data_IF_254585985692
#
_entry.id   IF_254585985692
#
_cell.length_a   1.000
_cell.length_b   1.000
_cell.length_c   1.000
_cell.angle_alpha   90.00
_cell.angle_beta   90.00
_cell.angle_gamma   90.00
#
_symmetry.space_group_name_H-M   'P 1'
#
loop_
_entity.id
_entity.type
_entity.pdbx_description
1 polymer ?
#
# COMPACT_ATOMS: atom_id res chain seq x y z
N UNK A 1 48.75 44.28 36.51
CA UNK A 1 50.13 44.48 37.20
C UNK A 1 51.05 44.61 35.65
N UNK A 2 50.93 45.94 35.12
CA UNK A 2 51.23 47.26 36.58
C UNK A 2 52.46 47.09 37.45
N UNK A 3 53.66 47.44 37.62
CA UNK A 3 54.57 48.00 38.20
C UNK A 3 55.81 47.90 37.90
N UNK A 4 56.32 48.83 37.55
CA UNK A 4 57.07 50.30 37.88
C UNK A 4 58.04 49.76 38.65
N UNK A 5 59.36 50.01 38.46
CA UNK A 5 60.62 50.39 39.14
C UNK A 5 61.56 50.64 38.37
N UNK A 6 62.00 51.74 38.30
CA UNK A 6 62.41 52.56 39.83
C UNK A 6 64.45 52.18 40.09
N UNK A 7 64.50 53.45 40.02
CA UNK A 7 66.03 53.84 40.82
C UNK A 7 67.05 53.64 39.08
N UNK A 8 68.20 54.64 39.22
CA UNK A 8 68.35 55.33 40.30
C UNK A 8 69.66 56.43 39.43
N UNK A 9 69.55 58.26 39.98
CA UNK A 9 70.05 58.91 39.54
C UNK A 9 71.40 58.55 39.33
N UNK A 10 72.75 59.15 39.13
CA UNK A 10 73.38 59.63 39.09
C UNK A 10 74.02 60.72 38.47
N UNK A 11 73.60 62.01 38.61
CA UNK A 11 74.23 63.26 38.31
C UNK A 11 75.83 62.92 38.35
N UNK A 12 76.40 63.09 37.17
CA UNK A 12 78.03 63.55 37.49
C UNK A 12 78.57 64.71 36.48
N UNK A 13 78.04 66.11 36.80
CA UNK A 13 78.66 67.22 36.31
C UNK A 13 80.14 67.43 36.35
N UNK A 14 81.15 66.86 35.39
CA UNK A 14 82.00 67.19 35.21
C UNK A 14 82.47 68.17 35.26
N UNK A 15 82.88 69.52 35.90
CA UNK A 15 83.52 70.61 35.91
C UNK A 15 84.70 70.02 35.84
N UNK A 16 85.81 70.22 34.42
CA UNK A 16 86.61 70.61 34.77
C UNK A 16 87.27 71.50 33.36
N UNK A 17 87.68 72.63 33.38
CA UNK A 17 88.54 73.28 32.98
C UNK A 17 89.64 72.97 31.69
N UNK A 18 89.23 73.56 30.81
CA UNK A 18 89.82 74.00 29.24
C UNK A 18 90.92 75.67 29.08
N UNK A 19 91.87 75.70 29.78
CA UNK A 19 93.08 77.04 29.16
C UNK A 19 91.97 77.55 28.23
N UNK A 20 91.72 79.33 28.86
CA UNK A 20 92.04 79.99 27.80
C UNK A 20 93.62 80.71 27.31
N UNK A 21 93.79 80.05 26.20
CA UNK A 21 95.47 79.83 26.05
C UNK A 21 95.09 81.28 25.26
N UNK A 22 95.57 82.83 25.89
CA UNK A 22 95.70 84.36 25.22
C UNK A 22 97.38 83.82 24.00
N UNK A 23 97.15 83.27 23.39
CA UNK A 23 98.47 83.28 22.32
C UNK A 23 98.39 84.65 21.87
N UNK A 24 99.30 85.28 22.28
CA UNK A 24 99.97 86.54 21.74
C UNK A 24 100.42 86.09 20.66
N UNK A 25 100.01 87.26 19.15
CA UNK A 25 100.23 86.93 17.97
C UNK A 25 101.78 87.37 18.08
N UNK A 26 102.68 86.52 17.36
CA UNK A 26 104.11 86.88 16.59
C UNK A 26 103.34 86.72 15.15
N UNK A 27 103.16 87.78 15.22
CA UNK A 27 102.89 88.49 13.53
C UNK A 27 104.28 88.20 12.72
N UNK A 28 104.77 86.92 12.45
CA UNK A 28 105.20 86.80 11.20
C UNK A 28 104.73 87.54 10.25
N UNK A 29 105.19 88.43 9.58
CA UNK A 29 105.06 89.10 8.32
C UNK A 29 105.80 88.45 7.25
N UNK A 30 105.16 88.10 6.89
CA UNK A 30 105.95 86.77 5.54
C UNK A 30 105.33 86.93 4.64
N UNK A 31 105.37 87.31 3.72
CA UNK A 31 104.45 87.82 2.20
C UNK A 31 103.93 86.80 1.42
N UNK A 32 102.66 86.78 1.37
CA UNK A 32 101.82 86.08 0.30
C UNK A 32 101.91 84.93 -0.31
N UNK A 33 100.95 83.90 -0.12
CA UNK A 33 100.91 83.01 -0.92
C UNK A 33 100.42 81.61 -0.27
N UNK A 34 101.53 80.77 -0.13
CA UNK A 34 101.72 79.46 -0.12
C UNK A 34 100.53 78.22 1.01
N UNK A 35 101.16 78.33 2.46
CA UNK A 35 100.31 77.39 3.17
C UNK A 35 98.91 77.23 3.48
N UNK A 36 98.31 78.88 3.37
CA UNK A 36 96.83 79.02 3.67
C UNK A 36 96.25 78.58 2.11
N UNK A 37 96.83 78.59 1.48
CA UNK A 37 96.48 78.35 0.06
C UNK A 37 96.13 77.21 0.10
N UNK A 38 97.16 76.36 0.60
CA UNK A 38 97.44 74.41 0.67
C UNK A 38 96.38 73.80 1.78
N UNK A 39 96.12 74.76 2.86
CA UNK A 39 95.43 73.97 3.43
C UNK A 39 93.99 74.03 3.17
N UNK A 40 93.95 75.45 2.89
CA UNK A 40 92.13 75.39 1.86
C UNK A 40 92.30 74.52 1.05
N UNK A 41 92.76 74.38 0.24
CA UNK A 41 92.69 73.22 -1.10
C UNK A 41 92.31 71.82 -0.60
N UNK A 42 93.72 71.55 0.58
CA UNK A 42 93.26 69.86 1.19
C UNK A 42 91.74 70.58 2.04
N UNK A 43 91.75 71.14 2.66
CA UNK A 43 90.01 71.39 3.07
C UNK A 43 88.91 70.87 2.18
N UNK A 44 89.19 72.03 1.15
CA UNK A 44 88.47 71.98 0.18
C UNK A 44 88.60 70.50 -0.51
N UNK A 45 89.29 69.72 -0.88
CA UNK A 45 89.27 68.40 -1.34
C UNK A 45 89.22 67.26 -0.51
N UNK A 46 89.33 67.27 0.76
CA UNK A 46 88.66 66.42 2.09
C UNK A 46 87.18 66.54 2.04
N UNK A 47 86.56 68.11 2.08
CA UNK A 47 85.20 68.60 1.91
C UNK A 47 84.56 67.75 0.62
N UNK A 48 85.11 67.98 -0.36
CA UNK A 48 84.64 67.37 -1.83
C UNK A 48 84.67 65.95 -1.76
N UNK A 49 85.72 65.30 -1.30
CA UNK A 49 85.48 64.04 -1.13
C UNK A 49 84.84 63.23 0.24
N UNK A 50 84.41 63.97 0.69
CA UNK A 50 83.56 63.70 2.14
C UNK A 50 81.74 63.70 1.33
N UNK A 51 81.79 64.81 0.77
CA UNK A 51 80.94 64.72 -0.29
C UNK A 51 80.09 63.87 -0.94
N UNK A 52 81.02 63.36 -2.38
CA UNK A 52 81.50 62.38 -3.54
C UNK A 52 80.91 60.87 -2.46
N UNK A 53 81.88 61.02 -0.97
CA UNK A 53 81.08 59.68 -0.32
C UNK A 53 80.02 59.52 0.35
N UNK A 54 79.63 60.26 1.01
CA UNK A 54 78.06 60.57 0.93
C UNK A 54 77.33 60.57 -0.01
N UNK A 55 77.23 60.80 -0.80
CA UNK A 55 76.41 60.95 -2.35
C UNK A 55 76.19 59.37 -2.65
N UNK A 56 77.29 58.86 -2.50
CA UNK A 56 77.63 57.22 -2.63
C UNK A 56 77.21 55.95 -1.94
N UNK A 57 77.43 56.54 -0.55
CA UNK A 57 76.63 56.01 0.69
C UNK A 57 74.83 56.15 0.85
N UNK A 58 75.01 57.32 0.03
CA UNK A 58 72.88 57.63 0.14
C UNK A 58 72.32 56.58 -1.01
N UNK A 59 73.53 56.52 -2.12
CA UNK A 59 73.25 55.81 -3.91
C UNK A 59 73.02 54.08 -3.16
N UNK A 60 74.24 53.62 -2.69
CA UNK A 60 74.10 52.11 -2.09
C UNK A 60 72.71 52.05 -1.40
N UNK A 61 72.75 53.08 -0.39
CA UNK A 61 71.82 53.17 0.59
C UNK A 61 70.20 52.64 -0.21
N UNK A 62 70.16 53.77 -0.84
CA UNK A 62 68.73 53.66 -1.94
C UNK A 62 68.85 52.10 -3.06
N UNK A 63 69.69 51.74 -3.44
CA UNK A 63 70.24 50.50 -4.07
C UNK A 63 69.98 49.64 -3.19
N UNK A 64 70.25 49.52 -2.04
CA UNK A 64 69.87 47.96 -0.88
C UNK A 64 68.34 48.07 -0.55
N UNK A 65 67.91 49.06 -0.59
CA UNK A 65 66.78 49.16 -0.11
C UNK A 65 65.51 48.91 -1.30
N UNK A 66 66.08 48.90 -2.73
CA UNK A 66 65.80 48.78 -3.60
C UNK A 66 65.37 47.31 -3.84
N UNK A 67 66.64 46.54 -3.58
CA UNK A 67 66.57 45.25 -3.50
C UNK A 67 66.07 44.71 -2.80
N UNK A 68 65.89 45.30 -1.65
CA UNK A 68 65.23 44.32 -0.56
C UNK A 68 64.07 44.34 -0.47
N UNK A 69 63.04 45.71 -0.86
CA UNK A 69 61.94 45.61 -1.76
C UNK A 69 61.35 44.42 -2.36
N UNK A 70 62.29 44.50 -3.57
CA UNK A 70 61.88 43.45 -4.66
C UNK A 70 62.12 42.30 -4.07
N UNK A 71 63.25 41.94 -3.33
CA UNK A 71 63.04 40.73 -2.57
C UNK A 71 62.04 40.49 -1.69
N UNK A 72 61.51 41.14 -1.22
CA UNK A 72 59.92 40.94 -0.03
C UNK A 72 58.72 41.01 -1.32
N UNK A 73 58.59 41.72 -2.39
CA UNK A 73 57.93 41.38 -3.32
C UNK A 73 57.43 39.58 -4.31
N UNK A 74 59.09 39.35 -4.06
CA UNK A 74 59.14 38.11 -4.50
C UNK A 74 58.54 36.74 -3.35
N UNK A 75 59.12 37.33 -2.58
CA UNK A 75 58.86 36.42 -1.23
C UNK A 75 57.65 35.85 -0.80
N UNK A 76 56.80 37.29 -1.04
CA UNK A 76 55.23 37.18 -0.92
C UNK A 76 54.42 36.42 -2.49
N UNK A 77 54.82 36.48 -3.23
CA UNK A 77 54.37 36.31 -4.37
C UNK A 77 54.65 34.61 -4.51
N UNK A 78 56.09 34.14 -4.08
CA UNK A 78 56.26 32.94 -3.75
C UNK A 78 54.94 32.32 -2.02
N UNK A 79 55.16 32.79 -1.28
CA UNK A 79 54.01 32.24 -0.79
C UNK A 79 52.70 32.25 -0.99
N UNK A 80 52.17 33.55 -2.06
CA UNK A 80 50.70 33.30 -2.83
C UNK A 80 50.73 31.66 -3.54
N UNK A 81 51.84 31.70 -4.42
CA UNK A 81 51.95 30.83 -5.64
C UNK A 81 51.83 28.96 -4.60
N UNK A 82 52.49 29.50 -3.34
CA UNK A 82 52.28 27.70 -2.65
C UNK A 82 50.97 27.38 -2.28
N UNK A 83 50.05 28.86 -1.45
CA UNK A 83 48.93 28.36 -1.27
C UNK A 83 48.36 28.14 -2.41
N UNK A 84 48.10 28.46 -3.74
CA UNK A 84 47.73 28.40 -4.62
C UNK A 84 47.36 26.84 -4.89
N UNK A 85 49.11 26.38 -5.00
CA UNK A 85 49.05 25.03 -5.10
C UNK A 85 48.37 23.63 -4.14
N UNK A 86 48.85 24.37 -2.84
CA UNK A 86 48.67 23.77 -1.75
C UNK A 86 46.58 23.32 -2.30
N UNK A 87 45.79 24.46 -2.74
CA UNK A 87 44.29 24.64 -2.68
C UNK A 87 44.31 23.29 -3.97
N UNK A 88 45.03 23.79 -4.61
CA UNK A 88 44.91 22.84 -6.17
C UNK A 88 45.21 21.58 -5.73
N UNK A 89 45.77 21.00 -4.96
CA UNK A 89 46.11 19.63 -4.48
C UNK A 89 44.83 19.27 -3.80
N UNK A 90 44.08 20.08 -3.06
CA UNK A 90 42.62 19.51 -2.42
C UNK A 90 41.73 19.31 -3.29
N UNK A 91 41.93 20.75 -4.12
CA UNK A 91 40.77 20.51 -5.11
C UNK A 91 40.69 18.83 -6.19
N UNK A 92 41.88 18.52 -6.18
CA UNK A 92 42.06 17.16 -7.09
C UNK A 92 41.49 16.21 -6.07
N UNK A 93 42.08 15.65 -4.81
CA UNK A 93 41.27 14.87 -3.81
C UNK A 93 39.95 15.44 -3.70
N UNK A 94 39.52 16.33 -4.00
CA UNK A 94 37.80 16.33 -3.58
C UNK A 94 37.22 15.80 -5.02
N UNK A 95 37.60 16.04 -5.99
CA UNK A 95 37.22 15.76 -7.28
C UNK A 95 37.16 14.06 -7.03
N UNK A 96 38.22 13.58 -6.97
CA UNK A 96 38.56 12.53 -6.44
C UNK A 96 37.74 11.82 -6.11
N UNK A 97 37.19 12.08 -4.92
CA UNK A 97 36.10 11.57 -3.99
C UNK A 97 35.11 11.47 -4.11
N UNK A 98 34.64 13.02 -5.35
CA UNK A 98 33.31 12.75 -5.92
C UNK A 98 32.88 11.90 -7.06
N UNK A 99 34.11 11.49 -7.71
CA UNK A 99 33.96 10.81 -8.74
C UNK A 99 33.48 9.22 -8.37
N UNK A 100 34.78 8.89 -7.15
CA UNK A 100 33.97 8.02 -6.55
C UNK A 100 32.34 7.21 -5.76
N UNK A 101 32.30 8.73 -5.34
CA UNK A 101 30.86 8.84 -4.83
C UNK A 101 29.88 8.65 -6.00
N UNK A 102 30.37 9.39 -6.95
CA UNK A 102 29.40 9.00 -8.41
C UNK A 102 29.33 7.48 -9.04
N UNK A 103 30.47 6.91 -9.17
CA UNK A 103 30.19 5.60 -9.25
C UNK A 103 29.83 4.58 -8.25
N UNK A 104 29.80 5.07 -7.20
CA UNK A 104 28.78 4.54 -6.08
C UNK A 104 27.73 4.73 -6.10
N UNK A 105 26.77 5.44 -6.53
CA UNK A 105 25.63 5.84 -6.96
C UNK A 105 25.24 5.32 -8.15
N UNK A 106 25.52 5.34 -9.61
CA UNK A 106 25.96 4.63 -10.56
C UNK A 106 25.45 2.94 -10.27
N UNK A 107 26.42 2.35 -9.43
CA UNK A 107 26.15 1.20 -9.12
C UNK A 107 24.88 0.54 -7.76
N UNK A 108 24.39 1.49 -6.88
CA UNK A 108 23.56 1.35 -6.45
C UNK A 108 21.95 1.58 -7.56
N UNK A 109 22.17 2.50 -8.16
CA UNK A 109 21.13 2.43 -9.25
C UNK A 109 20.93 1.34 -10.29
N UNK A 110 22.14 1.28 -10.30
CA UNK A 110 22.01 -0.48 -11.51
C UNK A 110 21.12 -1.55 -10.56
N UNK A 111 21.58 -1.82 -9.31
CA UNK A 111 20.99 -2.88 -8.48
C UNK A 111 19.55 -2.45 -8.01
N UNK A 112 19.12 -1.43 -7.74
CA UNK A 112 17.73 -1.22 -7.48
C UNK A 112 17.17 -1.00 -8.89
N UNK A 113 17.51 -1.41 -10.03
CA UNK A 113 16.61 -1.28 -11.27
C UNK A 113 16.54 -2.67 -11.87
N UNK A 114 17.59 -3.45 -11.09
CA UNK A 114 17.17 -5.03 -11.36
C UNK A 114 16.47 -5.76 -10.65
N UNK A 115 16.82 -4.81 -9.05
CA UNK A 115 15.41 -5.20 -8.20
C UNK A 115 14.13 -5.01 -8.55
N UNK A 116 13.99 -4.01 -9.28
CA UNK A 116 12.98 -3.10 -9.57
C UNK A 116 12.37 -4.27 -10.56
N UNK A 117 12.89 -4.45 -11.50
CA UNK A 117 12.74 -5.60 -12.56
C UNK A 117 12.20 -6.78 -12.13
N UNK A 118 12.92 -7.49 -11.22
CA UNK A 118 13.02 -8.61 -10.96
C UNK A 118 11.56 -9.17 -10.10
N UNK A 119 11.01 -7.61 -9.01
CA UNK A 119 9.97 -7.55 -8.71
C UNK A 119 8.77 -7.68 -9.63
N UNK A 120 8.68 -6.88 -10.67
CA UNK A 120 8.02 -6.46 -11.69
C UNK A 120 7.49 -7.95 -12.12
N UNK A 121 8.34 -8.92 -12.47
CA UNK A 121 8.05 -10.15 -13.08
C UNK A 121 7.58 -11.12 -11.98
N UNK A 122 7.54 -10.80 -10.91
CA UNK A 122 7.14 -11.95 -9.57
C UNK A 122 5.81 -11.37 -9.65
N UNK A 123 5.59 -10.01 -10.06
CA UNK A 123 3.79 -9.07 -10.32
C UNK A 123 3.21 -10.02 -11.47
N UNK A 124 4.18 -10.10 -12.63
CA UNK A 124 3.06 -10.11 -13.73
C UNK A 124 3.03 -12.00 -13.50
N UNK A 125 3.68 -12.96 -12.49
CA UNK A 125 3.53 -13.98 -12.44
C UNK A 125 2.70 -14.51 -11.43
N UNK A 126 2.97 -13.86 -10.31
CA UNK A 126 1.22 -13.48 -9.34
C UNK A 126 0.19 -13.38 -9.67
N UNK A 127 -0.35 -12.25 -10.98
CA UNK A 127 -0.68 -11.56 -11.84
C UNK A 127 -1.58 -13.31 -12.14
N UNK A 128 -1.02 -13.73 -13.03
CA UNK A 128 -1.19 -14.51 -14.12
C UNK A 128 -2.03 -15.61 -13.14
N UNK A 129 -1.31 -16.21 -12.11
CA UNK A 129 -1.72 -16.94 -11.22
C UNK A 129 -3.07 -17.23 -10.59
N UNK A 130 -2.93 -15.49 -10.49
CA UNK A 130 -4.88 -14.98 -9.76
C UNK A 130 -5.75 -15.08 -10.47
N UNK A 131 -5.21 -14.79 -12.01
CA UNK A 131 -6.09 -15.22 -13.18
C UNK A 131 -6.55 -16.65 -13.40
N UNK A 132 -5.35 -17.16 -13.14
CA UNK A 132 -5.73 -18.67 -13.17
C UNK A 132 -6.66 -19.20 -12.27
N UNK A 133 -6.46 -19.23 -11.10
CA UNK A 133 -7.02 -19.57 -10.08
C UNK A 133 -8.96 -18.77 -9.81
N UNK A 134 -8.85 -17.77 -10.69
CA UNK A 134 -10.18 -16.79 -10.84
C UNK A 134 -10.91 -17.93 -11.75
N UNK A 135 -10.76 -18.25 -12.78
CA UNK A 135 -10.78 -19.05 -13.75
C UNK A 135 -11.44 -20.42 -13.29
N UNK A 136 -10.66 -21.31 -12.25
CA UNK A 136 -10.98 -22.21 -11.96
C UNK A 136 -12.09 -21.64 -10.65
N UNK A 137 -12.23 -21.20 -10.44
CA UNK A 137 -13.15 -20.45 -8.76
C UNK A 137 -14.32 -20.43 -9.46
N UNK A 138 -14.29 -19.61 -10.80
CA UNK A 138 -15.66 -19.46 -11.48
C UNK A 138 -16.24 -20.68 -12.19
N UNK A 139 -15.35 -21.59 -12.81
CA UNK A 139 -15.58 -22.78 -13.22
C UNK A 139 -16.62 -23.39 -12.47
N UNK A 140 -16.05 -23.78 -10.95
CA UNK A 140 -16.26 -24.29 -10.21
C UNK A 140 -17.54 -23.79 -9.80
N UNK A 141 -17.63 -22.35 -9.37
CA UNK A 141 -19.21 -21.95 -8.89
C UNK A 141 -19.95 -21.99 -9.97
N UNK A 142 -19.86 -22.10 -11.54
CA UNK A 142 -20.85 -22.56 -12.98
C UNK A 142 -21.04 -24.07 -11.75
N UNK A 143 -20.73 -25.14 -11.87
CA UNK A 143 -20.58 -26.50 -11.54
C UNK A 143 -21.21 -26.45 -10.16
N UNK A 144 -21.32 -25.92 -8.87
CA UNK A 144 -21.61 -25.69 -8.19
C UNK A 144 -23.66 -25.57 -7.89
N UNK A 145 -24.47 -26.39 -7.21
CA UNK A 145 -25.69 -26.37 -7.15
C UNK A 145 -25.59 -25.98 -5.86
N UNK A 146 -24.46 -25.69 -4.65
CA UNK A 146 -24.99 -25.19 -3.62
C UNK A 146 -24.25 -24.04 -3.77
N UNK A 147 -24.65 -22.65 -3.44
CA UNK A 147 -23.70 -21.53 -3.10
C UNK A 147 -24.16 -21.33 -1.36
N UNK A 148 -22.68 -20.86 -0.67
CA UNK A 148 -22.41 -20.62 0.67
C UNK A 148 -22.70 -18.82 0.39
N UNK A 149 -23.85 -18.49 1.26
CA UNK A 149 -24.38 -17.08 1.49
C UNK A 149 -23.71 -16.83 2.82
N UNK A 150 -23.78 -17.26 4.15
CA UNK A 150 -22.87 -16.57 4.68
C UNK A 150 -22.18 -17.76 5.88
N UNK A 151 -21.31 -17.82 6.63
CA UNK A 151 -20.55 -18.83 7.58
C UNK A 151 -20.49 -17.60 8.78
N UNK A 152 -20.82 -18.37 9.86
CA UNK A 152 -21.13 -17.53 11.58
C UNK A 152 -19.82 -18.94 12.72
N UNK A 153 -20.17 -18.74 13.93
CA UNK A 153 -19.20 -19.33 14.46
C UNK A 153 -19.69 -20.40 14.66
N UNK A 154 -21.02 -20.90 14.36
CA UNK A 154 -22.37 -21.55 14.80
C UNK A 154 -23.44 -22.17 13.81
N UNK A 155 -22.92 -21.17 12.94
CA UNK A 155 -24.08 -21.73 12.02
C UNK A 155 -23.82 -21.30 10.31
N UNK A 156 -23.69 -22.05 9.20
CA UNK A 156 -23.54 -22.11 7.77
C UNK A 156 -24.82 -21.50 7.03
N UNK A 157 -24.93 -20.60 7.01
CA UNK A 157 -26.76 -20.31 5.56
C UNK A 157 -26.22 -20.73 3.81
N UNK A 158 -26.68 -21.77 3.47
CA UNK A 158 -26.41 -22.40 2.14
C UNK A 158 -27.42 -21.45 1.44
N UNK A 159 -27.21 -21.84 -0.16
CA UNK A 159 -28.70 -21.67 -0.78
C UNK A 159 -28.41 -22.88 -2.25
N UNK A 160 -29.25 -23.56 -2.35
CA UNK A 160 -29.63 -24.72 -3.12
C UNK A 160 -30.07 -23.93 -4.80
N UNK A 161 -28.47 -24.13 -5.48
CA UNK A 161 -29.51 -23.77 -7.01
C UNK A 161 -28.84 -24.85 -8.24
N UNK A 162 -30.25 -25.41 -8.30
CA UNK A 162 -29.92 -26.84 -9.22
C UNK A 162 -29.75 -26.34 -10.51
N UNK A 163 -29.13 -27.11 -11.08
CA UNK A 163 -29.64 -26.73 -12.88
C UNK A 163 -30.81 -27.26 -13.44
N UNK A 164 -31.85 -27.12 -13.47
CA UNK A 164 -33.40 -27.64 -13.51
C UNK A 164 -33.30 -27.58 -15.02
N UNK A 165 -33.90 -29.32 -15.67
CA UNK A 165 -33.92 -29.34 -17.27
C UNK A 165 -34.98 -28.06 -17.63
N UNK A 166 -34.61 -27.88 -18.71
CA UNK A 166 -35.66 -26.48 -19.05
C UNK A 166 -36.71 -26.33 -19.60
N UNK A 167 -37.31 -26.06 -18.01
CA UNK A 167 -39.06 -26.20 -17.79
C UNK A 167 -39.07 -24.74 -17.71
N UNK A 168 -40.01 -24.08 -18.94
CA UNK A 168 -40.90 -22.60 -18.84
C UNK A 168 -40.62 -22.28 -17.00
N UNK A 169 -41.33 -22.71 -16.58
CA UNK A 169 -42.15 -22.97 -15.03
C UNK A 169 -40.89 -22.83 -14.05
N UNK A 170 -39.99 -23.36 -13.78
CA UNK A 170 -39.10 -24.15 -13.06
C UNK A 170 -38.16 -22.49 -12.95
N UNK A 171 -37.77 -21.70 -13.90
CA UNK A 171 -37.29 -20.43 -13.53
C UNK A 171 -38.01 -19.65 -12.58
N UNK A 172 -39.06 -20.17 -12.16
CA UNK A 172 -40.12 -18.94 -10.91
C UNK A 172 -40.07 -19.67 -9.79
N UNK A 173 -39.20 -21.01 -9.58
CA UNK A 173 -38.94 -21.71 -8.38
C UNK A 173 -38.39 -20.63 -7.49
N UNK A 174 -38.49 -20.09 -6.32
CA UNK A 174 -37.21 -19.91 -5.35
C UNK A 174 -36.22 -20.63 -4.82
N UNK A 175 -34.30 -20.53 -5.29
CA UNK A 175 -33.63 -21.27 -4.07
C UNK A 175 -34.16 -21.73 -2.66
N UNK A 176 -33.85 -23.07 -2.65
CA UNK A 176 -33.67 -23.65 -1.06
C UNK A 176 -32.72 -22.75 -0.12
N UNK A 177 -32.88 -22.05 0.53
CA UNK A 177 -31.94 -21.59 1.86
C UNK A 177 -32.02 -22.69 3.17
N UNK A 178 -30.42 -22.82 3.27
CA UNK A 178 -30.27 -24.19 4.04
C UNK A 178 -29.69 -23.58 5.34
N UNK A 179 -30.03 -23.94 6.58
CA UNK A 179 -29.20 -23.17 7.33
C UNK A 179 -28.80 -24.98 8.15
N UNK A 180 -27.21 -24.87 8.90
CA UNK A 180 -27.27 -26.15 9.16
C UNK A 180 -26.17 -25.32 10.13
N UNK A 181 -26.71 -26.00 11.46
CA UNK A 181 -26.34 -25.16 13.03
C UNK A 181 -25.53 -26.43 13.60
N UNK A 182 -24.12 -25.99 14.37
CA UNK A 182 -23.29 -26.86 14.80
C UNK A 182 -23.39 -26.80 15.90
N UNK A 183 -23.33 -28.19 17.01
CA UNK A 183 -24.13 -28.46 18.19
C UNK A 183 -22.46 -29.28 18.88
N UNK A 184 -22.42 -28.59 20.23
CA UNK A 184 -21.36 -28.87 20.90
C UNK A 184 -20.29 -30.54 20.68
N UNK A 185 -21.17 -31.13 20.55
CA UNK A 185 -21.35 -32.62 20.63
C UNK A 185 -20.53 -33.63 19.16
N UNK A 186 -20.25 -32.55 17.75
CA UNK A 186 -19.72 -32.72 16.38
C UNK A 186 -20.74 -33.18 15.74
N UNK A 187 -22.48 -32.89 16.40
CA UNK A 187 -23.55 -32.92 15.32
C UNK A 187 -23.92 -31.72 15.19
N UNK A 188 -24.58 -31.98 13.43
CA UNK A 188 -25.18 -30.90 12.93
C UNK A 188 -26.86 -31.10 12.85
N UNK A 189 -27.41 -29.85 12.80
CA UNK A 189 -28.75 -29.74 12.25
C UNK A 189 -28.78 -28.81 10.86
N UNK A 190 -29.45 -29.64 10.28
CA UNK A 190 -30.13 -29.20 8.71
C UNK A 190 -31.40 -28.23 8.52
N UNK A 191 -32.19 -27.38 8.51
CA UNK A 191 -32.86 -26.47 8.01
C UNK A 191 -33.24 -26.26 6.82
N UNK A 192 -34.45 -26.10 6.11
CA UNK A 192 -34.53 -25.23 5.33
C UNK A 192 -35.71 -23.83 6.07
N UNK A 193 -35.18 -23.04 5.58
CA UNK A 193 -35.70 -21.75 5.50
C UNK A 193 -37.15 -21.59 5.48
N UNK A 194 -37.59 -20.70 6.27
CA UNK A 194 -39.22 -20.72 6.71
C UNK A 194 -40.06 -20.66 5.47
N UNK A 195 -39.55 -20.10 4.22
CA UNK A 195 -40.26 -20.23 2.78
C UNK A 195 -41.02 -21.09 2.39
N UNK A 196 -39.58 -22.21 2.66
CA UNK A 196 -40.02 -23.17 2.01
C UNK A 196 -39.97 -24.06 3.07
N UNK A 197 -40.66 -23.92 4.34
CA UNK A 197 -40.13 -25.12 5.39
C UNK A 197 -41.66 -26.14 5.61
N UNK A 198 -40.89 -27.32 5.62
CA UNK A 198 -41.76 -28.68 5.24
C UNK A 198 -41.54 -28.91 3.81
N UNK A 199 -41.42 -28.28 2.72
CA UNK A 199 -41.81 -28.70 1.30
C UNK A 199 -40.74 -29.56 1.00
N UNK A 200 -39.68 -29.39 1.45
CA UNK A 200 -38.38 -30.11 0.88
C UNK A 200 -37.98 -31.48 1.90
N UNK A 201 -37.98 -32.75 1.42
CA UNK A 201 -37.81 -33.33 2.51
C UNK A 201 -36.32 -33.59 2.57
N UNK A 202 -35.56 -34.72 3.49
CA UNK A 202 -33.90 -34.27 3.76
C UNK A 202 -33.49 -33.44 4.92
N UNK A 203 -34.18 -32.76 5.44
CA UNK A 203 -33.79 -31.87 7.01
C UNK A 203 -34.00 -32.48 7.89
N UNK A 204 -32.59 -32.74 8.99
CA UNK A 204 -32.08 -33.58 10.01
C UNK A 204 -31.18 -33.59 10.71
N UNK A 205 -30.88 -34.37 11.45
CA UNK A 205 -29.55 -34.11 12.58
C UNK A 205 -28.73 -35.08 12.31
N UNK A 206 -27.20 -35.35 11.78
CA UNK A 206 -26.50 -35.93 12.06
C UNK A 206 -25.20 -35.39 12.35
N UNK A 207 -23.92 -36.31 12.11
CA UNK A 207 -22.74 -36.25 12.66
C UNK A 207 -22.09 -35.57 11.51
N UNK A 208 -20.91 -34.69 11.78
CA UNK A 208 -20.29 -33.72 10.53
C UNK A 208 -20.05 -34.33 9.46
N UNK A 209 -19.65 -35.67 9.41
CA UNK A 209 -18.98 -36.64 8.48
C UNK A 209 -19.98 -36.80 7.21
N UNK A 210 -21.30 -36.94 7.78
CA UNK A 210 -22.41 -36.97 6.53
C UNK A 210 -23.09 -36.13 6.10
N UNK A 211 -22.74 -34.57 6.54
CA UNK A 211 -23.31 -33.56 6.13
C UNK A 211 -23.40 -33.15 4.58
N UNK A 212 -22.17 -33.91 3.48
CA UNK A 212 -22.34 -33.68 2.65
C UNK A 212 -23.40 -34.70 2.07
N UNK A 213 -23.62 -36.15 2.28
CA UNK A 213 -24.31 -36.68 2.12
C UNK A 213 -26.00 -36.07 2.00
N UNK A 214 -26.37 -35.52 3.73
CA UNK A 214 -27.73 -34.68 3.68
C UNK A 214 -27.99 -33.65 2.70
N UNK A 215 -26.74 -32.83 2.41
CA UNK A 215 -27.14 -31.65 1.32
C UNK A 215 -27.60 -32.41 -0.13
N UNK A 216 -26.62 -33.49 -0.17
CA UNK A 216 -27.37 -34.08 -1.94
C UNK A 216 -28.14 -34.88 -1.76
N UNK A 217 -29.09 -35.22 -0.73
CA UNK A 217 -29.98 -35.81 -0.48
C UNK A 217 -31.52 -34.44 -0.66
N UNK A 218 -31.04 -33.38 -0.09
CA UNK A 218 -31.61 -32.13 -0.05
C UNK A 218 -32.09 -32.20 -1.72
N UNK A 219 -30.51 -31.70 -2.14
CA UNK A 219 -30.90 -31.44 -3.61
C UNK A 219 -31.54 -32.55 -4.46
N UNK A 220 -31.42 -33.81 -4.31
CA UNK A 220 -31.75 -34.17 -5.10
C UNK A 220 -33.25 -34.35 -4.80
N UNK A 221 -33.91 -34.30 -3.78
CA UNK A 221 -35.19 -34.20 -3.13
C UNK A 221 -36.15 -33.04 -4.13
N UNK A 222 -35.18 -31.70 -3.62
CA UNK A 222 -35.94 -30.44 -4.31
C UNK A 222 -36.25 -30.45 -6.04
N UNK A 223 -34.65 -31.41 -6.35
CA UNK A 223 -34.63 -31.49 -8.22
C UNK A 223 -35.80 -32.17 -8.53
N UNK A 224 -35.84 -33.48 -7.83
CA UNK A 224 -36.83 -34.42 -8.31
C UNK A 224 -38.54 -33.84 -8.00
N UNK A 225 -38.56 -32.89 -7.33
CA UNK A 225 -40.38 -32.28 -6.99
C UNK A 225 -40.37 -31.06 -7.78
N UNK A 226 -39.19 -30.36 -8.33
CA UNK A 226 -39.41 -29.37 -9.31
C UNK A 226 -40.33 -28.98 -10.26
N UNK A 227 -41.13 -29.81 -10.36
CA UNK A 227 -41.80 -29.74 -11.42
C UNK A 227 -43.65 -29.58 -10.91
N UNK A 228 -43.42 -30.23 -9.44
CA UNK A 228 -44.74 -30.59 -8.77
C UNK A 228 -44.62 -29.09 -8.10
N UNK A 229 -43.16 -28.57 -7.46
CA UNK A 229 -43.52 -27.16 -6.74
C UNK A 229 -43.55 -26.29 -7.76
N UNK A 230 -43.24 -26.43 -8.78
CA UNK A 230 -44.00 -25.13 -9.84
C UNK A 230 -45.02 -25.10 -10.05
N UNK A 231 -46.48 -26.08 -9.88
CA UNK A 231 -47.56 -26.15 -10.44
C UNK A 231 -48.08 -25.66 -9.24
N UNK A 232 -47.59 -25.97 -8.04
CA UNK A 232 -48.22 -25.69 -6.54
C UNK A 232 -47.74 -24.01 -6.67
N UNK A 233 -46.84 -23.79 -6.58
CA UNK A 233 -46.15 -22.21 -7.07
C UNK A 233 -47.48 -21.41 -7.97
N UNK A 234 -47.81 -22.04 -8.84
CA UNK A 234 -48.73 -21.34 -10.32
C UNK A 234 -50.08 -20.71 -9.60
N UNK A 235 -50.19 -22.38 -8.96
CA UNK A 235 -51.79 -21.85 -8.43
C UNK A 235 -52.41 -21.78 -7.24
N UNK A 236 -50.98 -21.13 -6.45
CA UNK A 236 -51.17 -20.51 -5.74
C UNK A 236 -52.23 -18.98 -5.53
N UNK A 237 -51.62 -18.62 -6.85
CA UNK A 237 -51.78 -17.38 -7.76
C UNK A 237 -53.71 -16.96 -7.63
N UNK A 238 -54.27 -18.27 -7.99
CA UNK A 238 -55.92 -18.61 -8.07
C UNK A 238 -56.95 -19.35 -7.44
N UNK A 239 -56.23 -20.28 -6.53
CA UNK A 239 -56.21 -21.32 -5.62
C UNK A 239 -56.05 -20.71 -4.57
N UNK A 240 -57.01 -20.82 -3.17
CA UNK A 240 -56.54 -20.76 -1.96
C UNK A 240 -56.39 -22.08 -1.35
N UNK A 241 -55.14 -22.47 -1.98
CA UNK A 241 -54.12 -23.91 -1.56
C UNK A 241 -53.36 -24.10 -0.23
N UNK A 242 -53.23 -25.29 0.40
CA UNK A 242 -51.77 -25.55 1.37
C UNK A 242 -51.26 -26.51 0.58
N UNK A 243 -50.16 -26.90 0.93
CA UNK A 243 -49.33 -28.26 0.53
C UNK A 243 -48.46 -28.61 1.94
N UNK A 244 -48.85 -29.94 1.89
CA UNK A 244 -48.56 -30.81 3.13
C UNK A 244 -47.72 -31.49 2.48
N UNK A 245 -46.32 -31.25 2.60
CA UNK A 245 -44.93 -32.19 1.89
C UNK A 245 -44.86 -33.98 2.79
N UNK A 246 -44.65 -34.23 3.29
CA UNK A 246 -44.44 -35.17 4.48
C UNK A 246 -45.64 -35.92 4.12
N UNK A 247 -46.84 -35.40 3.86
CA UNK A 247 -47.67 -36.45 3.50
C UNK A 247 -48.17 -36.25 2.24
N UNK A 248 -47.66 -35.59 1.55
CA UNK A 248 -47.95 -35.49 -0.02
C UNK A 248 -49.51 -34.76 -0.40
N UNK A 249 -49.98 -34.01 0.47
CA UNK A 249 -51.51 -34.02 0.69
C UNK A 249 -51.59 -32.27 -0.17
N UNK A 250 -52.06 -31.98 -0.85
CA UNK A 250 -52.73 -30.88 -1.29
C UNK A 250 -54.39 -30.42 -0.91
N UNK A 251 -54.18 -29.35 0.07
CA UNK A 251 -55.28 -28.92 0.22
C UNK A 251 -55.77 -28.03 -0.32
N UNK A 252 -57.47 -28.09 -0.65
CA UNK A 252 -57.56 -27.07 -1.73
C UNK A 252 -59.28 -26.68 -0.71
N UNK A 253 -58.95 -25.03 -0.38
CA UNK A 253 -60.24 -24.56 0.34
C UNK A 253 -60.78 -24.08 -0.78
N UNK A 254 -61.99 -24.52 -0.82
CA UNK A 254 -63.03 -23.71 -2.53
C UNK A 254 -63.87 -22.83 -1.80
N UNK A 255 -64.40 -22.94 -0.66
CA UNK A 255 -65.13 -21.90 0.69
C UNK A 255 -64.88 -22.00 1.91
N UNK A 256 -65.45 -21.32 3.18
CA UNK A 256 -65.19 -21.23 4.43
C UNK A 256 -65.32 -22.79 4.89
N UNK A 257 -66.47 -22.89 4.62
CA UNK A 257 -67.05 -24.74 4.60
C UNK A 257 -66.53 -26.22 4.04
N UNK A 258 -65.84 -25.38 3.00
CA UNK A 258 -65.56 -26.54 1.64
C UNK A 258 -64.09 -26.99 1.48
N UNK A 259 -63.98 -27.23 1.95
CA UNK A 259 -61.72 -28.11 1.99
C UNK A 259 -61.83 -29.46 0.72
N UNK A 260 -61.40 -29.42 -0.38
CA UNK A 260 -60.68 -30.93 -0.75
C UNK A 260 -59.60 -30.72 -0.73
N UNK A 261 -59.17 -32.61 -0.30
CA UNK A 261 -58.05 -33.22 0.05
C UNK A 261 -57.42 -33.83 -1.26
N UNK A 262 -56.38 -33.29 -1.74
CA UNK A 262 -55.44 -33.87 -2.92
C UNK A 262 -54.55 -34.78 -2.72
N UNK A 263 -54.49 -36.21 -2.91
CA UNK A 263 -53.49 -36.78 -2.01
C UNK A 263 -52.18 -37.12 -3.54
N UNK A 264 -51.42 -36.71 -3.87
CA UNK A 264 -50.01 -36.42 -5.14
C UNK A 264 -49.23 -37.57 -4.89
N UNK A 265 -49.39 -38.90 -5.56
CA UNK A 265 -48.03 -39.77 -5.71
C UNK A 265 -46.77 -39.38 -5.91
N UNK A 266 -45.78 -40.33 -5.44
CA UNK A 266 -44.63 -40.16 -5.53
C UNK A 266 -44.42 -40.16 -7.37
N UNK A 267 -43.28 -39.24 -7.87
CA UNK A 267 -42.87 -39.41 -9.15
C UNK A 267 -43.97 -38.15 -10.13
N UNK A 268 -44.76 -37.86 -9.22
CA UNK A 268 -45.76 -36.40 -10.11
C UNK A 268 -44.79 -35.82 -10.18
N UNK A 269 -45.10 -34.90 -11.74
CA UNK A 269 -45.95 -35.19 -13.14
C UNK A 269 -45.60 -36.14 -13.61
N UNK A 270 -44.22 -36.62 -13.71
CA UNK A 270 -43.78 -37.68 -14.92
C UNK A 270 -43.87 -38.90 -14.45
N UNK A 271 -44.57 -39.70 -13.17
CA UNK A 271 -44.88 -40.93 -13.44
C UNK A 271 -45.85 -41.54 -12.25
N UNK A 272 -46.23 -40.46 -11.74
CA UNK A 272 -47.12 -40.43 -10.43
C UNK A 272 -48.48 -39.97 -10.88
N UNK A 273 -49.67 -39.85 -10.40
CA UNK A 273 -51.01 -39.48 -10.24
C UNK A 273 -51.27 -38.52 -9.21
N UNK A 274 -52.26 -37.81 -9.56
CA UNK A 274 -53.10 -37.02 -8.16
C UNK A 274 -54.87 -37.17 -8.20
N UNK A 275 -54.82 -38.05 -6.99
CA UNK A 275 -56.44 -38.00 -6.51
C UNK A 275 -57.05 -37.30 -5.71
N UNK A 276 -58.33 -37.53 -5.92
CA UNK A 276 -58.89 -36.86 -4.65
C UNK A 276 -59.36 -37.55 -3.47
N UNK A 277 -58.54 -37.47 -2.34
CA UNK A 277 -58.81 -38.17 -1.33
C UNK A 277 -60.06 -38.04 -0.34
N UNK A 278 -60.44 -37.21 -0.08
CA UNK A 278 -61.23 -36.77 0.56
C UNK A 278 -61.99 -34.98 -0.05
N UNK A 279 -63.47 -34.64 0.51
CA UNK A 279 -64.19 -33.45 0.58
C UNK A 279 -64.69 -33.37 2.04
N UNK A 280 -64.49 -32.75 2.32
CA UNK A 280 -65.20 -31.98 3.94
C UNK A 280 -66.08 -31.07 3.98
N UNK A 281 -67.56 -31.27 4.40
CA UNK A 281 -68.04 -30.04 4.06
C UNK A 281 -68.37 -29.69 5.96
N UNK A 282 -68.22 -28.53 6.44
CA UNK A 282 -68.59 -27.76 7.60
C UNK A 282 -67.94 -29.21 8.51
N UNK A 283 -66.50 -30.12 8.05
CA UNK A 283 -65.98 -30.47 8.61
C UNK A 283 -66.50 -31.82 8.62
N UNK A 284 -67.09 -32.18 7.88
CA UNK A 284 -67.62 -33.73 7.35
C UNK A 284 -67.77 -34.38 6.50
N UNK A 285 -66.81 -35.31 6.26
CA UNK A 285 -66.89 -36.09 5.09
C UNK A 285 -68.22 -36.20 3.91
N UNK A 286 -67.94 -35.32 2.59
CA UNK A 286 -69.45 -35.67 2.03
C UNK A 286 -68.87 -36.91 1.03
N UNK A 287 -69.83 -37.76 0.25
CA UNK A 287 -69.74 -38.62 -0.59
C UNK A 287 -69.32 -37.63 -1.60
N UNK A 288 -67.98 -38.84 -2.44
CA UNK A 288 -67.55 -38.28 -3.98
C UNK A 288 -67.37 -39.38 -4.39
N UNK A 289 -68.63 -40.27 -4.75
CA UNK A 289 -68.68 -41.57 -5.73
C UNK A 289 -69.28 -41.01 -7.12
N UNK A 290 -69.90 -39.61 -7.07
CA UNK A 290 -70.22 -39.22 -8.04
C UNK A 290 -69.23 -37.74 -8.80
N UNK A 291 -68.16 -37.83 -8.17
CA UNK A 291 -66.70 -36.67 -9.05
C UNK A 291 -65.86 -37.51 -9.85
N UNK A 292 -66.38 -37.56 -10.81
CA UNK A 292 -65.61 -38.89 -11.81
C UNK A 292 -64.97 -37.82 -13.30
N UNK A 293 -63.83 -36.94 -12.96
CA UNK A 293 -63.16 -36.28 -14.05
C UNK A 293 -63.51 -37.37 -15.59
N UNK A 294 -63.42 -36.34 -16.30
CA UNK A 294 -63.61 -36.65 -17.70
C UNK A 294 -62.58 -37.72 -18.37
N UNK A 295 -61.18 -37.18 -17.69
CA UNK A 295 -59.50 -37.67 -17.86
C UNK A 295 -59.05 -38.54 -17.01
N UNK A 296 -58.97 -39.89 -17.22
CA UNK A 296 -58.03 -40.47 -16.06
C UNK A 296 -57.13 -40.25 -15.32
N UNK A 297 -56.17 -39.20 -16.09
CA UNK A 297 -55.23 -38.84 -15.30
C UNK A 297 -55.09 -37.22 -15.48
N UNK A 298 -55.65 -36.64 -14.25
CA UNK A 298 -55.36 -35.23 -14.44
C UNK A 298 -54.30 -34.54 -13.56
N UNK A 299 -53.74 -33.41 -13.91
CA UNK A 299 -52.38 -32.96 -13.08
C UNK A 299 -53.68 -31.87 -12.40
N UNK A 300 -52.59 -31.61 -11.29
CA UNK A 300 -53.05 -30.85 -10.07
C UNK A 300 -53.90 -29.37 -10.38
N UNK A 301 -53.77 -28.71 -11.79
CA UNK A 301 -54.29 -27.91 -12.17
C UNK A 301 -55.10 -28.27 -12.24
N UNK A 302 -55.81 -28.96 -13.34
CA UNK A 302 -56.90 -29.80 -14.17
C UNK A 302 -58.07 -30.19 -12.98
N UNK A 303 -57.43 -30.68 -12.20
CA UNK A 303 -58.41 -31.44 -10.32
C UNK A 303 -58.84 -29.78 -10.22
N UNK A 304 -58.03 -28.63 -10.14
CA UNK A 304 -58.70 -27.73 -9.27
C UNK A 304 -59.34 -26.99 -9.68
N UNK A 305 -58.89 -27.10 -11.68
CA UNK A 305 -60.43 -26.07 -12.61
C UNK A 305 -61.60 -27.04 -12.56
N UNK A 306 -61.41 -28.38 -12.40
CA UNK A 306 -62.73 -29.06 -12.44
C UNK A 306 -63.67 -29.02 -10.91
N UNK A 307 -62.51 -28.99 -9.81
CA UNK A 307 -63.27 -28.72 -8.43
C UNK A 307 -64.29 -27.15 -8.18
N UNK A 308 -62.72 -26.58 -8.58
CA UNK A 308 -64.01 -25.44 -9.11
C UNK A 308 -65.13 -25.10 -9.52
N UNK A 309 -65.47 -25.49 -10.80
CA UNK A 309 -66.42 -25.46 -11.71
C UNK A 309 -67.70 -26.63 -11.49
N UNK A 310 -67.25 -27.58 -10.58
CA UNK A 310 -68.62 -28.25 -10.41
C UNK A 310 -68.97 -28.35 -9.62
N UNK A 311 -70.56 -28.15 -9.88
CA UNK A 311 -71.44 -27.68 -9.13
C UNK A 311 -72.36 -28.53 -7.83
N UNK A 312 -71.48 -30.07 -7.72
CA UNK A 312 -71.58 -31.27 -7.27
C UNK A 312 -71.06 -30.60 -5.35
N UNK A 313 -70.60 -30.05 -5.51
CA UNK A 313 -69.81 -29.55 -3.98
C UNK A 313 -69.45 -27.89 -3.87
#
# INVERSE_FOLDING_TARGET
MTETGGAVALNTEVYSFTCVCVCVCVCVCVSEGGARGRWKALKAETRSGMEETESLLRSLQDRVQHVQQRRDRVAALLQLLHIKRQHQDQLAVSLLKAQKALQSCDRQLEQLRAESEAALHQLVSWRRLRDLLQEHATATQEVMQIQLISVDQSELLLEIRPRLPSQPSANELRPPRLAVSWRHDDRFTLQVGEELAGQVEGCGSGRRDVLSAALLDVLQSYTGQAALLAEIHSLRASFAIDWRPAQRLLLYLKSAALVCHLQVEHGYPASGSVRLSSVLRDGRTVDTEGLKPRKAELSLTDWLVFLCSCPLI
#
